data_IF_774827637932
#
_entry.id   IF_774827637932
#
_cell.length_a   1.000
_cell.length_b   1.000
_cell.length_c   1.000
_cell.angle_alpha   90.00
_cell.angle_beta   90.00
_cell.angle_gamma   90.00
#
_symmetry.space_group_name_H-M   'P 1'
#
loop_
_entity.id
_entity.type
_entity.pdbx_description
1 polymer ?
#
# COMPACT_ATOMS: atom_id res chain seq x y z
N UNK A 1 3.80 4.21 -26.12
CA UNK A 1 4.52 3.61 -25.18
C UNK A 1 5.19 2.56 -25.98
N UNK A 2 6.80 2.49 -25.81
CA UNK A 2 7.58 1.93 -26.31
C UNK A 2 7.20 0.59 -26.07
N UNK A 3 7.62 -0.50 -27.10
CA UNK A 3 6.98 -1.65 -26.78
C UNK A 3 8.33 -2.57 -25.86
N UNK A 4 7.64 -3.07 -24.55
CA UNK A 4 8.28 -3.65 -23.71
C UNK A 4 9.28 -5.02 -24.08
N UNK A 5 10.84 -4.60 -24.29
CA UNK A 5 11.43 -6.23 -24.42
C UNK A 5 10.72 -7.37 -24.04
N UNK A 6 10.99 -7.78 -24.63
CA UNK A 6 10.34 -9.63 -23.82
C UNK A 6 10.86 -10.08 -22.84
N UNK A 7 10.45 -10.77 -22.19
CA UNK A 7 11.56 -11.01 -20.44
C UNK A 7 11.39 -9.65 -19.33
N UNK A 8 10.82 -8.47 -19.92
CA UNK A 8 11.46 -7.12 -18.85
C UNK A 8 9.64 -6.51 -18.56
N UNK A 9 9.31 -7.34 -19.02
CA UNK A 9 7.75 -7.38 -17.87
C UNK A 9 7.71 -8.36 -16.74
N UNK A 10 6.96 -7.32 -15.93
CA UNK A 10 6.86 -8.02 -13.85
C UNK A 10 5.78 -7.15 -13.78
N UNK A 11 4.55 -8.72 -13.75
CA UNK A 11 3.16 -8.05 -13.32
C UNK A 11 2.45 -8.84 -12.38
N UNK A 12 1.73 -8.29 -11.23
CA UNK A 12 1.76 -8.63 -9.97
C UNK A 12 0.08 -8.42 -9.87
N UNK A 13 -0.79 -9.77 -9.02
CA UNK A 13 -1.59 -9.48 -8.38
C UNK A 13 -1.55 -9.75 -7.24
N UNK A 14 -2.10 -8.65 -6.28
CA UNK A 14 -2.11 -8.41 -4.61
C UNK A 14 -3.24 -8.38 -4.39
N UNK A 15 -4.09 -9.62 -4.27
CA UNK A 15 -5.32 -9.79 -3.35
C UNK A 15 -4.96 -10.16 -1.59
N UNK A 16 -5.41 -9.33 -0.98
CA UNK A 16 -6.40 -9.50 0.17
C UNK A 16 -6.89 -10.55 0.73
N UNK A 17 -6.71 -11.40 1.80
CA UNK A 17 -7.34 -12.57 1.96
C UNK A 17 -8.31 -12.42 2.92
N UNK A 18 -9.38 -11.50 2.92
CA UNK A 18 -10.44 -10.85 3.60
C UNK A 18 -11.88 -11.72 2.88
N UNK A 19 -11.68 -12.68 2.00
CA UNK A 19 -12.88 -13.47 1.45
C UNK A 19 -12.72 -13.49 0.32
N UNK A 20 -13.85 -14.61 -0.29
CA UNK A 20 -13.52 -15.30 -1.36
C UNK A 20 -13.07 -14.59 -2.54
N UNK A 21 -12.61 -15.49 -3.57
CA UNK A 21 -11.86 -14.95 -5.21
C UNK A 21 -13.33 -14.29 -5.67
N UNK A 22 -13.05 -13.04 -6.30
CA UNK A 22 -14.29 -12.36 -6.64
C UNK A 22 -14.11 -12.00 -8.30
N UNK A 23 -15.02 -11.97 -8.66
CA UNK A 23 -14.62 -11.86 -10.44
C UNK A 23 -14.11 -10.58 -10.61
N UNK A 24 -14.29 -9.62 -10.06
CA UNK A 24 -13.26 -8.46 -10.26
C UNK A 24 -12.16 -8.44 -10.32
N UNK A 25 -11.66 -9.44 -9.14
CA UNK A 25 -9.85 -9.96 -8.88
C UNK A 25 -9.80 -10.91 -10.23
N UNK A 26 -10.28 -12.04 -10.09
CA UNK A 26 -10.07 -13.05 -11.32
C UNK A 26 -10.03 -12.25 -12.35
N UNK A 27 -11.06 -11.21 -12.92
CA UNK A 27 -10.83 -10.61 -14.46
C UNK A 27 -9.00 -9.54 -14.15
N UNK A 28 -9.11 -9.16 -13.08
CA UNK A 28 -7.48 -8.61 -13.08
C UNK A 28 -6.21 -9.81 -13.06
N UNK A 29 -6.23 -10.55 -12.93
CA UNK A 29 -5.61 -11.58 -12.75
C UNK A 29 -5.21 -12.66 -14.08
N UNK A 30 -6.33 -12.54 -14.93
CA UNK A 30 -6.84 -12.72 -16.54
C UNK A 30 -5.68 -11.44 -17.37
N UNK A 31 -6.25 -10.44 -16.68
CA UNK A 31 -5.35 -9.65 -17.60
C UNK A 31 -3.77 -9.45 -17.63
N UNK A 32 -3.27 -9.28 -15.62
CA UNK A 32 -1.92 -9.50 -15.91
C UNK A 32 -0.98 -10.80 -16.37
N UNK A 33 -1.86 -11.87 -16.04
CA UNK A 33 -1.53 -13.33 -17.03
C UNK A 33 -1.16 -12.97 -18.22
N UNK A 34 -2.17 -12.30 -19.06
CA UNK A 34 -2.23 -12.34 -20.47
C UNK A 34 -1.19 -11.40 -21.19
N UNK A 35 -1.09 -10.65 -20.09
CA UNK A 35 -0.02 -9.57 -20.52
C UNK A 35 1.39 -10.27 -20.35
N UNK A 36 1.64 -10.72 -19.01
CA UNK A 36 2.49 -11.11 -19.07
C UNK A 36 3.23 -12.29 -20.08
N UNK A 37 2.13 -13.49 -20.37
CA UNK A 37 2.51 -14.20 -21.60
C UNK A 37 2.98 -13.61 -23.05
N UNK A 38 2.04 -12.50 -22.96
CA UNK A 38 2.33 -12.24 -24.45
C UNK A 38 3.74 -11.79 -24.58
N UNK A 39 3.80 -10.99 -23.48
CA UNK A 39 5.64 -10.40 -23.49
C UNK A 39 6.54 -11.44 -22.65
N UNK A 40 6.51 -12.75 -22.90
CA UNK A 40 6.94 -13.74 -21.98
C UNK A 40 7.72 -13.19 -21.00
N UNK A 41 7.22 -12.27 -19.88
CA UNK A 41 7.30 -11.39 -18.70
C UNK A 41 6.96 -12.85 -17.53
N UNK A 42 7.44 -12.04 -16.41
CA UNK A 42 7.02 -12.69 -15.13
C UNK A 42 5.41 -12.06 -14.50
N UNK A 43 4.89 -13.42 -14.16
CA UNK A 43 3.27 -13.30 -13.85
C UNK A 43 3.52 -13.52 -11.88
N UNK A 44 3.21 -12.51 -11.03
CA UNK A 44 3.15 -12.77 -9.85
C UNK A 44 2.48 -12.64 -9.14
N UNK A 45 2.19 -13.64 -7.78
CA UNK A 45 0.83 -13.53 -6.59
C UNK A 45 1.82 -12.90 -5.68
N UNK A 46 1.38 -12.28 -5.01
CA UNK A 46 1.56 -11.35 -3.60
C UNK A 46 0.09 -11.56 -2.74
N UNK A 47 0.26 -12.49 -1.61
CA UNK A 47 -0.60 -12.34 -0.72
C UNK A 47 -0.27 -10.89 0.11
N UNK A 48 -1.78 -9.97 0.40
CA UNK A 48 -1.22 -8.74 1.22
C UNK A 48 -2.24 -9.35 2.43
N UNK A 49 -1.82 -9.36 3.16
CA UNK A 49 -1.95 -10.37 4.34
C UNK A 49 -1.24 -9.24 5.85
N UNK A 50 -1.40 -8.47 6.03
CA UNK A 50 -1.13 -7.51 7.09
C UNK A 50 -1.79 -7.08 8.10
N UNK A 51 -3.12 -7.03 7.74
CA UNK A 51 -4.21 -7.08 8.28
C UNK A 51 -4.61 -8.38 9.29
N UNK A 52 -4.07 -9.10 10.29
CA UNK A 52 -4.22 -9.91 10.82
C UNK A 52 -5.62 -10.15 10.99
N UNK A 53 -6.24 -8.73 11.53
CA UNK A 53 -7.80 -9.77 11.98
C UNK A 53 -8.41 -9.77 11.06
N UNK A 54 -8.36 -9.20 9.88
CA UNK A 54 -9.18 -8.91 8.82
C UNK A 54 -9.10 -10.76 7.72
N UNK A 55 -7.36 -10.86 7.81
CA UNK A 55 -7.07 -12.30 7.21
C UNK A 55 -6.93 -13.27 7.80
N UNK A 56 -7.85 -14.19 7.23
CA UNK A 56 -8.23 -15.57 7.07
C UNK A 56 -7.05 -16.60 5.87
N UNK A 57 -6.88 -17.68 6.70
CA UNK A 57 -6.14 -18.44 5.81
C UNK A 57 -7.06 -19.48 4.78
N UNK A 58 -7.83 -19.25 5.36
CA UNK A 58 -8.76 -19.96 3.82
C UNK A 58 -9.32 -19.31 2.78
N UNK A 59 -9.19 -18.31 3.28
CA UNK A 59 -9.93 -17.35 2.14
C UNK A 59 -8.25 -17.00 1.04
N UNK A 60 -6.97 -17.20 1.91
CA UNK A 60 -5.81 -17.66 1.01
C UNK A 60 -5.71 -18.79 0.26
N UNK A 61 -6.27 -19.84 0.67
CA UNK A 61 -6.28 -21.23 -0.15
C UNK A 61 -7.10 -21.06 -1.11
N UNK A 62 -8.45 -20.65 -0.77
CA UNK A 62 -9.72 -20.00 -1.93
C UNK A 62 -9.11 -19.42 -3.27
N UNK A 63 -8.39 -18.45 -3.15
CA UNK A 63 -7.95 -17.74 -4.33
C UNK A 63 -6.85 -18.36 -4.92
N UNK A 64 -5.77 -18.75 -4.07
CA UNK A 64 -4.80 -19.98 -5.01
C UNK A 64 -5.64 -20.87 -5.93
N UNK A 65 -6.46 -21.76 -4.84
CA UNK A 65 -7.05 -22.98 -5.52
C UNK A 65 -7.69 -22.54 -7.17
N UNK A 66 -8.40 -21.17 -7.03
CA UNK A 66 -9.72 -21.03 -7.84
C UNK A 66 -8.87 -20.02 -9.19
N UNK A 67 -7.53 -19.35 -8.25
CA UNK A 67 -7.04 -18.87 -9.57
C UNK A 67 -6.23 -20.28 -10.47
N UNK A 68 -5.68 -21.70 -10.32
CA UNK A 68 -5.47 -22.58 -10.59
C UNK A 68 -6.59 -23.29 -11.41
N UNK A 69 -7.63 -23.03 -10.78
CA UNK A 69 -8.75 -23.80 -11.76
C UNK A 69 -8.94 -23.24 -12.54
N UNK A 70 -9.05 -21.46 -12.70
CA UNK A 70 -9.13 -20.92 -13.73
C UNK A 70 -7.61 -21.15 -14.97
N UNK A 71 -7.17 -21.51 -14.65
CA UNK A 71 -5.73 -22.12 -15.39
C UNK A 71 -4.76 -21.06 -15.18
N UNK A 72 -4.82 -19.99 -14.30
CA UNK A 72 -4.10 -18.69 -14.04
C UNK A 72 -2.75 -19.26 -13.58
N UNK A 73 -1.53 -19.79 -13.68
CA UNK A 73 -0.30 -19.53 -13.28
C UNK A 73 0.43 -18.67 -13.01
N UNK A 74 1.02 -18.46 -12.06
CA UNK A 74 2.24 -17.83 -11.80
C UNK A 74 3.75 -18.17 -11.54
N UNK A 75 4.54 -17.03 -12.11
CA UNK A 75 5.93 -17.46 -12.12
C UNK A 75 6.34 -17.49 -10.55
N UNK A 76 5.72 -16.60 -9.94
CA UNK A 76 6.24 -16.45 -8.34
C UNK A 76 5.06 -16.11 -7.64
N UNK A 77 5.54 -16.89 -6.68
CA UNK A 77 3.98 -17.03 -5.00
C UNK A 77 4.77 -17.27 -4.11
N UNK A 78 3.26 -17.59 -3.33
CA UNK A 78 3.38 -18.07 -1.49
C UNK A 78 3.80 -19.45 -1.62
N UNK A 79 3.87 -20.27 -2.60
CA UNK A 79 3.83 -21.68 -2.80
C UNK A 79 4.68 -21.77 -3.66
N UNK A 80 5.09 -21.54 -4.75
CA UNK A 80 6.43 -21.84 -5.50
C UNK A 80 7.42 -20.86 -5.22
N UNK A 81 7.60 -20.13 -4.54
CA UNK A 81 8.29 -18.75 -4.25
C UNK A 81 9.23 -18.15 -5.23
N UNK A 82 10.49 -17.78 -5.77
CA UNK A 82 10.86 -16.96 -6.43
C UNK A 82 12.00 -15.91 -5.65
N UNK A 83 12.83 -15.12 -6.46
CA UNK A 83 13.61 -14.38 -6.20
C UNK A 83 13.70 -13.43 -5.30
N UNK A 84 12.55 -12.77 -4.80
CA UNK A 84 12.49 -11.54 -4.31
C UNK A 84 10.95 -11.86 -3.30
N UNK A 85 11.30 -13.43 -3.02
CA UNK A 85 10.21 -13.82 -1.16
C UNK A 85 10.96 -12.89 -0.37
N UNK A 86 10.08 -13.16 0.60
CA UNK A 86 9.02 -13.80 0.57
C UNK A 86 7.08 -13.13 0.16
N UNK A 87 6.29 -13.91 -0.18
CA UNK A 87 5.05 -13.57 -1.30
C UNK A 87 4.22 -13.50 0.10
N UNK A 88 3.93 -13.61 0.69
CA UNK A 88 3.12 -13.03 2.27
C UNK A 88 3.54 -11.37 2.76
N UNK A 89 2.82 -10.69 3.06
CA UNK A 89 3.36 -9.01 3.54
C UNK A 89 3.12 -9.14 5.04
N UNK A 90 2.80 -10.15 5.47
CA UNK A 90 2.87 -10.71 6.80
C UNK A 90 4.26 -10.84 7.08
N UNK A 91 5.04 -11.63 6.40
CA UNK A 91 6.55 -12.49 6.37
C UNK A 91 7.41 -11.32 6.03
N UNK A 92 7.45 -9.72 5.56
CA UNK A 92 7.91 -9.46 5.36
C UNK A 92 8.52 -7.83 6.07
N UNK A 93 7.81 -7.82 7.11
CA UNK A 93 7.96 -6.85 8.46
C UNK A 93 9.11 -6.40 8.37
N UNK A 94 10.27 -6.61 8.75
CA UNK A 94 11.86 -6.46 8.44
C UNK A 94 11.94 -5.28 7.46
N UNK A 95 11.79 -5.28 6.26
CA UNK A 95 11.63 -4.86 5.27
C UNK A 95 11.04 -3.56 5.33
N UNK A 96 9.56 -3.81 6.16
CA UNK A 96 8.67 -2.62 6.17
C UNK A 96 9.68 -1.68 6.72
N UNK A 97 9.89 -2.44 8.33
CA UNK A 97 10.77 -1.47 9.58
C UNK A 97 11.91 -0.70 8.67
N UNK A 98 12.89 -1.58 7.92
CA UNK A 98 14.19 -0.60 7.05
C UNK A 98 13.27 0.17 6.59
N UNK A 99 11.89 0.28 5.85
CA UNK A 99 12.25 1.29 4.69
C UNK A 99 11.41 2.57 5.61
N UNK A 100 10.43 2.08 6.55
CA UNK A 100 9.86 3.20 7.49
C UNK A 100 10.89 3.59 8.04
N UNK A 101 11.66 3.58 8.73
CA UNK A 101 13.07 3.92 9.48
C UNK A 101 14.10 4.79 8.41
N UNK A 102 14.12 4.28 6.95
CA UNK A 102 14.77 5.17 6.11
C UNK A 102 13.95 6.76 6.07
N UNK A 103 12.67 6.47 5.75
CA UNK A 103 11.50 7.79 5.32
C UNK A 103 11.45 8.68 6.76
N UNK A 104 11.48 8.23 7.86
CA UNK A 104 11.59 8.87 8.63
C UNK A 104 13.24 9.87 9.38
N UNK A 105 14.05 9.24 9.00
CA UNK A 105 15.66 9.71 8.67
C UNK A 105 15.57 10.61 7.85
N UNK A 106 14.86 10.35 6.58
CA UNK A 106 14.81 11.80 5.61
C UNK A 106 14.05 12.64 5.37
N UNK A 107 13.15 12.83 6.77
CA UNK A 107 12.09 13.58 7.05
C UNK A 107 10.96 13.66 6.02
N UNK A 108 10.93 12.31 5.16
CA UNK A 108 9.70 11.63 4.16
C UNK A 108 8.58 11.44 4.83
N UNK A 109 8.94 10.80 5.97
CA UNK A 109 7.56 10.72 7.07
C UNK A 109 8.12 11.20 8.44
N UNK A 110 6.86 11.43 9.26
CA UNK A 110 7.32 11.70 10.66
C UNK A 110 6.02 10.58 11.38
N UNK A 111 6.16 11.00 12.91
CA UNK A 111 5.21 10.56 13.74
C UNK A 111 3.76 11.44 14.12
N UNK A 112 3.12 10.64 13.97
CA UNK A 112 1.59 11.90 14.47
C UNK A 112 0.82 11.52 15.28
N UNK A 113 0.60 12.20 16.47
CA UNK A 113 -0.03 11.96 17.73
C UNK A 113 -1.37 12.41 17.99
N UNK A 114 -2.17 12.75 16.74
CA UNK A 114 -3.52 13.43 17.30
C UNK A 114 -4.16 12.20 17.60
N UNK A 115 -5.29 12.36 18.29
CA UNK A 115 -5.92 10.97 18.83
C UNK A 115 -7.54 11.43 17.51
N UNK A 116 -8.00 10.03 17.65
CA UNK A 116 -9.16 10.10 16.42
C UNK A 116 -10.39 11.14 16.59
N UNK A 117 -10.32 11.61 18.11
CA UNK A 117 -11.32 12.47 18.33
C UNK A 117 -10.89 13.91 17.50
N UNK A 118 -10.05 14.20 17.96
CA UNK A 118 -9.30 15.35 17.38
C UNK A 118 -9.36 15.09 16.01
N UNK A 119 -9.14 14.42 14.79
CA UNK A 119 -8.63 14.12 13.63
C UNK A 119 -10.12 14.38 12.69
N UNK A 120 -11.27 13.72 13.84
CA UNK A 120 -12.75 13.77 13.30
C UNK A 120 -13.71 14.74 13.77
N UNK A 121 -12.76 15.87 14.81
CA UNK A 121 -13.54 17.00 14.81
C UNK A 121 -13.19 18.10 13.63
N UNK A 122 -11.61 17.67 13.90
CA UNK A 122 -10.70 18.36 11.85
C UNK A 122 -11.69 18.05 10.49
N UNK A 123 -11.93 16.94 10.98
CA UNK A 123 -12.92 16.80 9.56
C UNK A 123 -13.95 17.13 9.49
N UNK A 124 -14.96 16.91 10.48
CA UNK A 124 -16.42 17.60 10.68
C UNK A 124 -16.39 19.36 10.55
N UNK A 125 -15.28 19.88 11.01
CA UNK A 125 -14.93 21.47 10.81
C UNK A 125 -14.47 21.66 9.28
N UNK A 126 -14.39 21.00 9.00
CA UNK A 126 -13.59 21.08 7.10
C UNK A 126 -14.37 20.65 6.03
N UNK A 127 -15.14 19.79 6.35
CA UNK A 127 -16.66 19.65 6.31
C UNK A 127 -17.95 21.06 6.12
N UNK A 128 -18.10 21.37 7.65
CA UNK A 128 -19.08 22.34 7.68
C UNK A 128 -18.56 23.37 7.03
N UNK A 129 -17.50 24.02 6.75
CA UNK A 129 -16.69 25.39 5.34
C UNK A 129 -16.57 24.91 3.92
N UNK A 130 -17.52 23.51 3.75
CA UNK A 130 -16.93 23.48 2.62
C UNK A 130 -15.50 22.85 1.78
N UNK A 131 -14.87 22.42 2.63
CA UNK A 131 -13.44 21.89 2.22
C UNK A 131 -13.58 20.96 2.15
N UNK A 132 -12.66 19.85 1.27
CA UNK A 132 -12.00 18.49 1.02
C UNK A 132 -11.81 18.10 2.68
N UNK A 133 -12.05 16.67 3.19
CA UNK A 133 -11.30 16.48 4.44
C UNK A 133 -9.75 15.89 4.02
N UNK A 134 -8.54 16.93 4.79
CA UNK A 134 -7.69 16.54 4.47
C UNK A 134 -6.89 16.62 6.06
N UNK A 135 -5.65 16.14 6.48
CA UNK A 135 -5.19 16.07 7.46
C UNK A 135 -4.30 17.28 7.47
N UNK A 136 -4.35 18.07 9.01
CA UNK A 136 -4.15 19.58 8.92
C UNK A 136 -2.14 19.89 8.67
N UNK A 137 -1.55 18.50 9.14
CA UNK A 137 0.18 18.49 9.23
C UNK A 137 0.34 18.94 10.41
N UNK A 138 -1.11 18.74 11.98
CA UNK A 138 -0.42 19.50 13.03
C UNK A 138 1.23 18.89 13.70
N UNK A 139 1.38 17.88 13.29
CA UNK A 139 2.53 17.06 14.09
C UNK A 139 3.56 16.69 12.97
N UNK A 140 3.59 17.67 11.83
CA UNK A 140 4.13 17.40 10.72
C UNK A 140 5.93 18.44 10.86
N UNK A 141 5.81 19.08 12.00
CA UNK A 141 6.65 19.92 12.53
C UNK A 141 7.15 19.58 14.55
N UNK A 142 7.01 18.87 14.83
CA UNK A 142 7.45 18.30 15.87
C UNK A 142 8.81 18.00 15.95
N UNK A 143 9.34 18.83 16.88
CA UNK A 143 10.79 18.05 17.35
C UNK A 143 11.42 16.81 17.60
N UNK A 144 12.89 16.41 17.00
CA UNK A 144 12.93 14.72 17.61
C UNK A 144 13.03 14.79 19.00
N UNK A 145 13.25 15.59 19.85
CA UNK A 145 13.26 15.67 21.18
C UNK A 145 11.66 15.50 21.81
N UNK A 146 10.74 16.09 21.02
CA UNK A 146 9.23 15.99 21.39
C UNK A 146 8.35 14.57 21.22
N UNK A 147 9.03 14.13 19.69
CA UNK A 147 8.73 12.79 19.43
C UNK A 147 9.36 11.91 20.14
N UNK A 148 10.46 12.05 20.28
CA UNK A 148 11.25 10.73 21.46
C UNK A 148 10.53 10.90 22.97
N UNK A 149 9.82 11.91 23.82
CA UNK A 149 8.97 12.40 24.43
C UNK A 149 7.97 11.49 24.28
N UNK A 150 7.19 11.34 23.25
CA UNK A 150 5.84 11.26 23.08
C UNK A 150 5.76 9.58 23.11
N UNK A 151 7.04 9.09 22.07
CA UNK A 151 7.14 7.68 22.50
C UNK A 151 7.66 7.09 23.86
N UNK A 152 8.45 7.73 24.60
CA UNK A 152 8.30 7.15 25.87
C UNK A 152 7.38 7.02 26.69
N UNK A 153 6.44 7.91 26.62
CA UNK A 153 5.32 8.25 27.50
C UNK A 153 4.30 7.25 27.13
N UNK A 154 4.60 6.21 25.98
CA UNK A 154 3.43 5.62 25.69
C UNK A 154 2.21 5.72 24.83
N UNK A 155 2.31 7.22 24.20
CA UNK A 155 1.55 8.08 22.99
C UNK A 155 1.37 6.75 21.98
N UNK A 156 0.34 7.20 21.82
CA UNK A 156 -0.64 6.36 20.60
C UNK A 156 -0.34 7.41 19.63
N UNK A 157 0.20 6.52 18.35
CA UNK A 157 0.77 7.65 17.24
C UNK A 157 0.88 6.45 16.13
N UNK A 158 0.78 7.06 14.91
CA UNK A 158 0.69 6.62 13.47
C UNK A 158 2.10 7.65 12.49
N UNK A 159 2.44 6.35 11.57
CA UNK A 159 3.72 7.11 10.83
C UNK A 159 2.81 7.25 9.71
N UNK A 160 2.99 9.15 9.53
CA UNK A 160 2.38 9.38 8.01
C UNK A 160 3.60 9.75 7.26
N UNK A 161 3.34 9.80 6.02
CA UNK A 161 4.19 10.05 4.82
C UNK A 161 4.19 12.06 4.57
N UNK A 162 4.97 12.43 4.16
CA UNK A 162 4.92 14.17 4.13
C UNK A 162 4.58 14.32 2.39
N UNK A 163 3.10 14.78 2.05
CA UNK A 163 2.70 14.05 0.64
C UNK A 163 3.49 16.01 0.24
N UNK A 164 3.84 15.79 -0.82
CA UNK A 164 4.39 17.19 -1.35
C UNK A 164 3.34 17.82 -2.47
N UNK A 165 3.55 19.14 -1.84
CA UNK A 165 1.99 20.18 -1.95
C UNK A 165 2.71 20.39 -3.58
N UNK A 166 2.37 19.80 -4.82
CA UNK A 166 2.36 19.61 -6.14
C UNK A 166 2.05 18.78 -6.75
N UNK A 167 1.75 19.44 -8.06
CA UNK A 167 0.86 18.82 -9.48
C UNK A 167 2.03 17.41 -9.31
N UNK A 168 1.33 16.44 -9.77
CA UNK A 168 1.64 15.08 -9.89
C UNK A 168 1.02 14.65 -11.52
N UNK A 169 1.71 14.50 -12.63
CA UNK A 169 1.55 14.04 -13.99
C UNK A 169 1.80 13.19 -14.36
N UNK A 170 0.83 11.50 -14.43
CA UNK A 170 1.67 10.61 -15.15
C UNK A 170 0.50 10.16 -16.41
N UNK A 171 0.99 9.43 -17.33
CA UNK A 171 0.50 8.85 -18.48
C UNK A 171 -0.26 7.29 -17.99
N UNK A 172 -1.60 6.98 -17.96
CA UNK A 172 -2.38 5.80 -17.56
C UNK A 172 -2.26 5.13 -18.49
N UNK A 173 -2.24 3.43 -18.67
CA UNK A 173 -2.18 2.48 -19.87
C UNK A 173 -3.44 3.08 -20.74
N UNK A 174 -4.40 3.08 -19.35
CA UNK A 174 -6.00 2.78 -20.17
C UNK A 174 -6.67 4.35 -20.26
N UNK A 175 -6.37 5.49 -19.25
CA UNK A 175 -6.93 6.49 -19.21
C UNK A 175 -6.06 7.83 -19.58
N UNK A 176 -5.08 7.45 -20.48
CA UNK A 176 -4.45 8.58 -20.94
C UNK A 176 -3.19 9.59 -19.67
N UNK A 177 -3.46 10.78 -20.14
CA UNK A 177 -2.90 11.56 -19.35
C UNK A 177 -3.51 12.11 -18.44
N UNK A 178 -3.20 11.94 -16.95
CA UNK A 178 -4.04 12.51 -15.59
C UNK A 178 -2.96 13.27 -14.99
N UNK A 179 -3.23 14.11 -14.25
CA UNK A 179 -3.02 15.26 -13.24
C UNK A 179 -3.64 15.17 -11.64
N UNK A 180 -2.91 15.12 -10.90
CA UNK A 180 -3.69 15.27 -9.62
C UNK A 180 -2.73 15.93 -8.86
N UNK A 181 -3.20 17.17 -7.98
CA UNK A 181 -3.00 18.21 -7.19
C UNK A 181 -3.08 17.60 -5.68
N UNK A 182 -1.51 17.23 -5.32
CA UNK A 182 -1.23 16.54 -4.00
C UNK A 182 -1.50 17.13 -2.89
N UNK A 183 -1.32 19.03 -3.22
CA UNK A 183 -2.12 19.84 -2.17
C UNK A 183 -3.62 19.60 -1.60
N UNK A 184 -4.24 18.86 -2.02
CA UNK A 184 -5.48 18.17 -2.07
C UNK A 184 -5.65 16.88 -0.95
N UNK A 185 -5.28 16.27 -0.53
CA UNK A 185 -4.92 15.03 -0.11
C UNK A 185 -4.64 15.30 1.38
N UNK A 186 -3.32 16.14 1.19
CA UNK A 186 -3.14 16.04 3.07
C UNK A 186 -2.14 14.60 3.38
N UNK A 187 -1.28 14.64 4.18
CA UNK A 187 -0.57 14.22 4.67
C UNK A 187 -1.11 12.47 5.10
N UNK A 188 -0.97 11.40 3.95
CA UNK A 188 -1.42 10.07 4.65
C UNK A 188 -0.80 9.48 5.40
N UNK A 189 -1.50 8.21 6.16
CA UNK A 189 -0.72 7.14 7.09
C UNK A 189 -0.74 5.92 6.42
N UNK A 190 0.40 5.59 6.83
CA UNK A 190 1.27 4.76 5.97
C UNK A 190 1.59 3.50 6.68
N UNK A 191 1.87 3.72 8.49
CA UNK A 191 1.60 2.64 9.63
C UNK A 191 1.34 3.09 10.68
N UNK A 192 0.36 1.58 11.38
CA UNK A 192 0.15 2.26 12.37
C UNK A 192 1.86 2.40 13.86
N UNK A 193 2.55 1.68 13.50
CA UNK A 193 4.08 1.94 13.78
C UNK A 193 4.78 1.16 12.71
N UNK A 194 6.25 1.04 13.68
CA UNK A 194 7.08 0.52 12.96
C UNK A 194 7.09 -0.86 12.70
N UNK A 195 6.01 -1.70 13.22
CA UNK A 195 5.77 -3.04 12.98
C UNK A 195 4.83 -3.10 12.41
N UNK A 196 3.93 -2.62 12.24
CA UNK A 196 2.32 -2.29 11.66
C UNK A 196 2.05 -1.72 10.57
N UNK A 197 2.94 -2.06 9.35
CA UNK A 197 2.48 -1.05 7.93
C UNK A 197 1.06 -1.39 7.63
N UNK A 198 0.56 -0.28 6.92
CA UNK A 198 -1.09 -0.12 6.54
C UNK A 198 -0.82 -0.82 4.18
#
# INVERSE_FOLDING_TARGET
FKFIKPGEVRVRIAPSPTGMLHLGLARTALFNYLFAKKYQGSFILRIEDTDLERSDPRFEKDIIENLKWLGIEWSEGPDNGGAYGPYRQSQRLESYVKYLEKLLAEDKAYYCFCSEEELEAQRQYQLSIGEAPRYSGKCAGLSKEEVKKYLAEGRSSVIRFRVPGKKIEFDDLIRGKLEFDTSLIGDIVIAKDLATPL
#
